data_IF_733503995834
#
_entry.id   IF_733503995834
#
_cell.length_a   1.000
_cell.length_b   1.000
_cell.length_c   1.000
_cell.angle_alpha   90.00
_cell.angle_beta   90.00
_cell.angle_gamma   90.00
#
_symmetry.space_group_name_H-M   'P 1'
#
loop_
_entity.id
_entity.type
_entity.pdbx_description
1 polymer ?
#
# COMPACT_ATOMS: atom_id res chain seq x y z
N UNK A 1 -31.62 11.36 -12.85
CA UNK A 1 -32.32 12.44 -12.15
C UNK A 1 -31.89 13.44 -11.02
N UNK A 2 -31.71 14.56 -11.59
CA UNK A 2 -30.79 15.49 -10.83
C UNK A 2 -31.78 16.14 -10.12
N UNK A 3 -31.80 16.02 -8.66
CA UNK A 3 -32.36 16.64 -7.52
C UNK A 3 -31.88 18.03 -7.42
N UNK A 4 -32.53 19.24 -8.40
CA UNK A 4 -32.30 20.65 -7.44
C UNK A 4 -32.74 21.33 -6.75
N UNK A 5 -31.75 20.83 -5.46
CA UNK A 5 -31.47 21.60 -4.61
C UNK A 5 -31.65 23.30 -4.03
N UNK A 6 -33.26 23.74 -4.11
CA UNK A 6 -33.05 25.08 -4.18
C UNK A 6 -32.53 26.26 -2.17
N UNK A 7 -31.22 26.44 -2.95
CA UNK A 7 -30.83 27.01 -1.57
C UNK A 7 -31.30 27.96 -1.30
N UNK A 8 -32.18 28.54 -0.17
CA UNK A 8 -32.93 29.95 0.09
C UNK A 8 -31.76 30.30 0.75
N UNK A 9 -31.69 31.55 0.68
CA UNK A 9 -31.08 33.10 1.71
C UNK A 9 -32.07 33.12 2.72
N UNK A 10 -33.00 32.42 3.56
CA UNK A 10 -33.70 32.50 4.47
C UNK A 10 -32.64 31.20 5.21
N UNK A 11 -31.83 30.71 5.89
CA UNK A 11 -31.42 30.11 6.98
C UNK A 11 -32.09 28.99 6.90
N UNK A 12 -31.84 27.71 6.73
CA UNK A 12 -32.35 26.50 7.31
C UNK A 12 -33.25 26.31 8.25
N UNK A 13 -34.55 26.13 7.77
CA UNK A 13 -35.47 26.22 9.32
C UNK A 13 -34.89 24.81 10.16
N UNK A 14 -34.52 25.13 11.29
CA UNK A 14 -34.10 23.86 12.53
C UNK A 14 -35.31 23.38 12.27
N UNK A 15 -34.87 21.62 11.97
CA UNK A 15 -35.70 20.63 11.93
C UNK A 15 -36.85 20.63 13.39
N UNK A 16 -37.99 20.15 12.86
CA UNK A 16 -38.82 19.86 14.21
C UNK A 16 -38.43 18.96 14.93
N UNK A 17 -38.42 18.56 16.04
CA UNK A 17 -38.51 17.52 17.07
C UNK A 17 -39.08 16.18 16.30
N UNK A 18 -40.24 16.21 16.30
CA UNK A 18 -41.28 15.39 15.38
C UNK A 18 -40.54 14.94 13.62
N UNK A 19 -39.59 15.81 13.13
CA UNK A 19 -38.98 15.37 12.18
C UNK A 19 -37.60 14.54 12.32
N UNK A 20 -36.87 14.91 13.81
CA UNK A 20 -36.15 14.80 14.00
C UNK A 20 -36.43 13.26 14.39
N UNK A 21 -37.52 12.58 15.42
CA UNK A 21 -37.76 11.54 15.88
C UNK A 21 -37.90 10.70 15.29
N UNK A 22 -38.62 11.35 13.61
CA UNK A 22 -39.04 10.34 12.62
C UNK A 22 -37.89 9.40 11.66
N UNK A 23 -36.35 10.12 11.57
CA UNK A 23 -35.26 10.11 11.15
C UNK A 23 -34.21 9.19 12.08
N UNK A 24 -34.54 9.32 13.31
CA UNK A 24 -33.69 8.88 14.30
C UNK A 24 -33.84 7.42 14.15
N UNK A 25 -32.92 7.06 13.36
CA UNK A 25 -33.06 5.20 13.77
C UNK A 25 -31.96 4.97 14.28
N UNK A 26 -31.49 4.46 15.34
CA UNK A 26 -30.30 4.00 16.19
C UNK A 26 -29.74 2.24 15.52
N UNK A 27 -30.61 1.97 15.22
CA UNK A 27 -30.52 0.46 14.82
C UNK A 27 -29.97 0.49 13.96
N UNK A 28 -30.45 1.41 12.81
CA UNK A 28 -29.77 0.97 11.86
C UNK A 28 -28.06 2.07 11.59
N UNK A 29 -28.09 2.98 12.76
CA UNK A 29 -26.95 3.41 13.08
C UNK A 29 -25.82 2.64 13.30
N UNK A 30 -26.25 1.51 14.15
CA UNK A 30 -25.54 0.57 14.98
C UNK A 30 -25.15 -0.52 13.94
N UNK A 31 -26.25 -1.32 13.26
CA UNK A 31 -25.84 -2.33 12.19
C UNK A 31 -25.11 -1.40 11.29
N UNK A 32 -25.22 0.09 10.86
CA UNK A 32 -24.29 0.62 9.43
C UNK A 32 -22.64 0.48 10.06
N UNK A 33 -22.50 1.32 11.59
CA UNK A 33 -21.11 0.65 12.18
C UNK A 33 -21.17 -0.47 12.26
N UNK A 34 -21.99 -1.62 12.71
CA UNK A 34 -21.21 -3.02 12.71
C UNK A 34 -20.49 -3.40 11.60
N UNK A 35 -21.27 -3.00 10.04
CA UNK A 35 -20.61 -3.47 9.00
C UNK A 35 -19.78 -2.71 8.69
N UNK A 36 -19.64 -1.54 9.08
CA UNK A 36 -18.63 -0.88 8.12
C UNK A 36 -17.04 -1.41 9.12
N UNK A 37 -16.70 -1.50 10.57
CA UNK A 37 -15.95 -2.05 11.32
C UNK A 37 -15.57 -3.29 11.21
N UNK A 38 -16.92 -4.23 11.10
CA UNK A 38 -16.39 -5.72 10.41
C UNK A 38 -15.61 -5.34 9.20
N UNK A 39 -14.15 -5.62 9.48
CA UNK A 39 -13.37 -6.07 8.48
C UNK A 39 -13.36 -7.05 7.92
N UNK A 40 -13.30 -7.16 5.96
CA UNK A 40 -13.94 -7.92 5.55
C UNK A 40 -12.81 -9.26 5.80
N UNK A 41 -13.16 -10.05 6.45
CA UNK A 41 -12.84 -11.60 6.82
C UNK A 41 -11.71 -12.66 5.98
N UNK A 42 -12.11 -11.79 4.62
CA UNK A 42 -11.26 -12.70 3.47
C UNK A 42 -9.98 -12.24 4.02
N UNK A 43 -9.25 -13.56 3.54
CA UNK A 43 -7.80 -13.48 4.17
C UNK A 43 -7.06 -13.30 2.83
N UNK A 44 -5.23 -12.02 2.47
CA UNK A 44 -5.24 -11.60 1.78
C UNK A 44 -5.03 -12.69 0.55
N UNK A 45 -5.20 -13.73 0.91
CA UNK A 45 -4.49 -15.07 -0.42
C UNK A 45 -5.74 -15.01 -1.13
N UNK A 46 -6.90 -14.99 -0.67
CA UNK A 46 -7.83 -15.39 -1.30
C UNK A 46 -8.47 -14.42 -2.46
N UNK A 47 -7.55 -12.91 -2.30
CA UNK A 47 -7.72 -12.52 -3.80
C UNK A 47 -6.83 -12.29 -4.03
N UNK A 48 -6.10 -13.20 -5.75
CA UNK A 48 -5.35 -13.90 -6.60
C UNK A 48 -4.88 -12.33 -6.85
N UNK A 49 -5.27 -11.05 -6.95
CA UNK A 49 -4.42 -10.05 -7.26
C UNK A 49 -3.54 -9.52 -5.87
N UNK A 50 -4.49 -9.92 -4.89
CA UNK A 50 -3.65 -9.03 -3.49
C UNK A 50 -2.37 -10.11 -3.61
N UNK A 51 -2.59 -11.49 -3.40
CA UNK A 51 -1.51 -12.46 -3.61
C UNK A 51 -0.51 -12.27 -4.83
N UNK A 52 -0.87 -11.88 -5.64
CA UNK A 52 0.40 -11.42 -6.90
C UNK A 52 1.18 -10.53 -6.58
N UNK A 53 0.78 -9.20 -5.64
CA UNK A 53 1.24 -8.33 -5.63
C UNK A 53 2.08 -9.14 -4.17
N UNK A 54 1.42 -9.64 -3.71
CA UNK A 54 2.13 -10.14 -2.12
C UNK A 54 3.54 -10.98 -2.53
N UNK A 55 3.42 -11.81 -3.84
CA UNK A 55 4.43 -12.44 -3.87
C UNK A 55 5.35 -11.63 -4.91
N UNK A 56 5.37 -10.62 -5.69
CA UNK A 56 6.39 -9.29 -5.96
C UNK A 56 6.80 -9.01 -5.04
N UNK A 57 6.11 -8.78 -4.13
CA UNK A 57 6.98 -7.68 -3.02
C UNK A 57 8.04 -8.75 -2.08
N UNK A 58 7.63 -10.06 -2.14
CA UNK A 58 8.95 -11.24 -2.00
C UNK A 58 9.75 -11.00 -2.51
N UNK A 59 9.55 -11.49 -3.99
CA UNK A 59 10.85 -11.32 -4.80
C UNK A 59 11.68 -10.49 -4.68
N UNK A 60 11.07 -9.26 -4.94
CA UNK A 60 12.06 -7.81 -4.96
C UNK A 60 12.41 -7.81 -3.28
N UNK A 61 12.04 -8.42 -2.58
CA UNK A 61 13.21 -8.49 -1.07
C UNK A 61 14.12 -9.45 -1.39
N UNK A 62 13.46 -10.55 -1.91
CA UNK A 62 15.07 -11.26 -2.15
C UNK A 62 15.93 -10.91 -2.96
N UNK A 63 15.27 -10.47 -4.37
CA UNK A 63 16.99 -9.75 -5.48
C UNK A 63 17.14 -8.59 -4.55
N UNK A 64 16.86 -7.86 -3.85
CA UNK A 64 17.13 -6.90 -2.92
C UNK A 64 18.47 -7.85 -1.51
N UNK A 65 18.27 -8.62 -1.14
CA UNK A 65 18.70 -9.77 -0.48
C UNK A 65 20.04 -10.27 -1.07
N UNK A 66 20.17 -10.58 -2.11
CA UNK A 66 21.04 -11.61 -2.88
C UNK A 66 22.04 -10.45 -3.57
N UNK A 67 22.06 -9.35 -4.14
CA UNK A 67 22.53 -8.32 -4.30
C UNK A 67 23.63 -8.19 -3.24
N UNK A 68 22.74 -7.82 -2.10
CA UNK A 68 23.41 -7.23 -1.02
C UNK A 68 24.50 -8.52 -0.41
N UNK A 69 24.50 -9.49 -1.11
CA UNK A 69 24.98 -11.05 -0.59
C UNK A 69 26.72 -11.37 -1.48
N UNK A 70 26.60 -10.33 -2.45
CA UNK A 70 27.84 -10.83 -3.61
C UNK A 70 29.01 -10.22 -2.83
N UNK A 71 29.39 -10.65 -2.26
CA UNK A 71 31.11 -10.67 -1.88
C UNK A 71 32.10 -10.17 -3.19
N UNK A 72 32.18 -8.47 -2.46
CA UNK A 72 32.99 -7.96 -3.41
C UNK A 72 34.17 -9.12 -3.90
N UNK A 73 34.21 -9.47 -5.57
CA UNK A 73 35.33 -10.76 -5.93
C UNK A 73 36.88 -9.32 -5.77
N UNK A 74 37.65 -10.16 -5.31
CA UNK A 74 38.33 -9.09 -5.19
C UNK A 74 39.31 -9.25 -6.35
N UNK A 75 39.53 -7.71 -6.77
CA UNK A 75 40.05 -7.48 -8.25
C UNK A 75 41.85 -8.24 -8.22
N UNK A 76 42.16 -8.69 -8.93
CA UNK A 76 43.38 -9.16 -8.76
C UNK A 76 44.24 -7.51 -8.68
N UNK A 77 45.18 -7.55 -7.78
CA UNK A 77 45.89 -6.38 -7.79
C UNK A 77 46.78 -6.43 -9.44
N UNK A 78 47.08 -5.73 -10.08
CA UNK A 78 47.51 -5.08 -11.30
C UNK A 78 48.81 -6.15 -10.55
N UNK A 79 49.30 -7.02 -11.61
CA UNK A 79 50.59 -7.91 -11.74
C UNK A 79 51.95 -6.70 -12.04
N UNK A 80 52.34 -6.45 -11.19
CA UNK A 80 53.56 -5.99 -10.70
C UNK A 80 54.51 -6.12 -12.16
N UNK A 81 54.73 -5.18 -13.33
CA UNK A 81 55.41 -5.30 -14.43
C UNK A 81 56.84 -6.23 -13.82
N UNK A 82 57.16 -7.26 -14.50
CA UNK A 82 58.43 -7.66 -14.29
C UNK A 82 59.65 -7.16 -15.14
N UNK A 83 60.79 -5.81 -14.07
CA UNK A 83 61.63 -5.60 -14.42
C UNK A 83 62.11 -6.16 -16.28
N UNK A 84 62.37 -5.12 -17.52
CA UNK A 84 63.17 -5.78 -18.21
C UNK A 84 64.49 -6.60 -17.92
N UNK A 85 64.92 -8.00 -18.15
CA UNK A 85 66.23 -8.52 -17.91
C UNK A 85 67.04 -7.80 -19.20
N UNK A 86 68.34 -7.21 -18.03
CA UNK A 86 69.19 -6.92 -19.18
C UNK A 86 69.71 -7.85 -20.47
N UNK A 87 69.80 -7.78 -21.70
CA UNK A 87 70.37 -8.84 -22.41
C UNK A 87 71.77 -8.35 -22.65
N UNK A 88 72.51 -8.99 -22.02
CA UNK A 88 74.14 -8.80 -21.90
C UNK A 88 74.23 -8.94 -23.66
N UNK A 89 75.06 -8.16 -23.99
CA UNK A 89 76.09 -8.37 -25.09
C UNK A 89 77.25 -7.92 -25.02
#
# INVERSE_FOLDING_TARGET
>A
MKRRYRITPEGHRQPTDSEIARYRDPKRLLYNYSRAVQRPQKPLYRDPKAFLILLLIVLLAYLISEERRKPEVPVPAPTEQAPPVPSDG
#
